data_IF_654208992186
#
_entry.id   IF_654208992186
#
_cell.length_a   1.000
_cell.length_b   1.000
_cell.length_c   1.000
_cell.angle_alpha   90.00
_cell.angle_beta   90.00
_cell.angle_gamma   90.00
#
_symmetry.space_group_name_H-M   'P 1'
#
loop_
_entity.id
_entity.type
_entity.pdbx_description
1 polymer ?
#
# COMPACT_ATOMS: atom_id res chain seq x y z
N UNK A 1 -12.42 -10.26 20.35
CA UNK A 1 -11.34 -10.79 20.02
C UNK A 1 -10.58 -10.08 20.98
N UNK A 2 -8.94 -10.89 21.45
CA UNK A 2 -8.11 -10.58 22.75
C UNK A 2 -7.19 -9.43 22.01
N UNK A 3 -7.39 -8.34 22.74
CA UNK A 3 -6.43 -7.29 22.08
C UNK A 3 -4.77 -7.18 22.03
N UNK A 4 -4.44 -8.24 20.96
CA UNK A 4 -3.12 -8.46 21.10
C UNK A 4 -2.42 -7.13 20.65
N UNK A 5 -0.96 -6.98 21.27
CA UNK A 5 -0.37 -5.88 20.32
C UNK A 5 0.49 -6.12 19.39
N UNK A 6 0.63 -5.41 18.42
CA UNK A 6 1.05 -5.43 16.93
C UNK A 6 2.02 -6.71 16.88
N UNK A 7 3.06 -6.53 17.64
CA UNK A 7 4.22 -7.96 17.44
C UNK A 7 3.59 -9.27 17.81
N UNK A 8 2.80 -9.26 18.51
CA UNK A 8 2.29 -10.27 19.00
C UNK A 8 1.10 -10.83 17.44
N UNK A 9 0.35 -10.11 16.98
CA UNK A 9 -0.42 -9.73 15.58
C UNK A 9 0.41 -10.68 14.92
N UNK A 10 1.65 -10.01 14.43
CA UNK A 10 2.60 -10.26 13.55
C UNK A 10 2.77 -11.99 13.53
N UNK A 11 3.33 -12.37 14.54
CA UNK A 11 3.34 -13.72 15.31
C UNK A 11 2.29 -15.04 14.62
N UNK A 12 0.96 -14.48 15.75
CA UNK A 12 0.26 -15.14 15.94
C UNK A 12 -1.73 -14.94 15.15
N UNK A 13 -1.72 -13.45 14.46
CA UNK A 13 -3.15 -13.42 14.21
C UNK A 13 -3.23 -14.40 12.67
N UNK A 14 -4.64 -14.07 12.00
CA UNK A 14 -5.22 -14.49 11.02
C UNK A 14 -5.45 -16.19 11.17
N UNK A 15 -4.50 -17.04 11.56
CA UNK A 15 -4.71 -18.18 11.61
C UNK A 15 -5.36 -18.67 13.27
N UNK A 16 -5.90 -19.47 13.44
CA UNK A 16 -6.18 -20.16 14.83
C UNK A 16 -6.34 -21.63 14.70
N UNK A 17 -5.09 -22.66 14.76
CA UNK A 17 -5.31 -24.11 14.18
C UNK A 17 -6.13 -24.74 15.84
N UNK A 18 -6.96 -25.61 15.14
CA UNK A 18 -7.89 -26.38 16.01
C UNK A 18 -7.14 -27.60 16.27
N UNK A 19 -7.57 -28.75 17.31
CA UNK A 19 -6.62 -29.57 17.80
C UNK A 19 -6.31 -30.73 16.77
N UNK A 20 -5.32 -31.04 16.76
CA UNK A 20 -4.92 -32.00 15.43
C UNK A 20 -4.54 -31.21 14.45
N UNK A 21 -4.42 -29.73 14.23
CA UNK A 21 -4.79 -28.96 12.73
C UNK A 21 -3.03 -28.66 13.12
N UNK A 22 -2.65 -28.34 11.85
CA UNK A 22 -1.24 -27.64 11.07
C UNK A 22 -1.13 -26.33 12.48
N UNK A 23 -0.19 -26.16 13.21
CA UNK A 23 0.40 -25.01 13.77
C UNK A 23 0.30 -24.27 12.29
N UNK A 24 1.22 -24.15 11.23
CA UNK A 24 1.14 -23.07 10.52
C UNK A 24 0.29 -23.09 9.49
N UNK A 25 -0.33 -22.16 8.94
CA UNK A 25 -1.32 -21.96 7.99
C UNK A 25 -0.56 -22.94 6.87
N UNK A 26 -1.69 -24.27 5.93
CA UNK A 26 -1.44 -24.84 5.33
C UNK A 26 -1.60 -24.44 3.85
N UNK A 27 -0.84 -24.89 3.22
CA UNK A 27 -1.11 -24.64 0.73
C UNK A 27 -2.01 -25.10 0.78
N UNK A 28 -3.19 -24.59 0.89
CA UNK A 28 -4.21 -25.27 -0.20
C UNK A 28 -3.95 -24.80 -1.24
N UNK A 29 -3.53 -25.68 -2.25
CA UNK A 29 -3.44 -25.79 -3.33
C UNK A 29 -4.32 -26.34 -4.37
N UNK A 30 -6.24 -26.17 -4.12
CA UNK A 30 -7.11 -26.01 -4.75
C UNK A 30 -7.98 -25.65 -5.46
N UNK A 31 -8.77 -25.97 -6.72
CA UNK A 31 -8.71 -24.61 -7.99
C UNK A 31 -10.21 -24.65 -7.05
N UNK A 32 -11.24 -25.78 -7.17
CA UNK A 32 -12.48 -25.98 -6.20
C UNK A 32 -12.27 -26.80 -4.89
N UNK A 33 -13.32 -26.67 -4.26
CA UNK A 33 -13.87 -27.66 -2.71
C UNK A 33 -15.09 -28.58 -3.27
N UNK A 34 -15.31 -29.07 -2.09
CA UNK A 34 -16.46 -30.61 -2.10
C UNK A 34 -17.51 -29.94 -1.34
N UNK A 35 -18.74 -30.36 -1.61
CA UNK A 35 -20.12 -29.83 -1.06
C UNK A 35 -20.46 -30.58 -0.35
N UNK A 36 -21.34 -30.23 0.42
CA UNK A 36 -22.18 -32.10 1.34
C UNK A 36 -23.35 -32.15 0.36
N UNK A 37 -23.63 -31.09 -0.45
CA UNK A 37 -24.97 -31.52 -1.50
C UNK A 37 -25.29 -30.43 -2.13
N UNK A 38 -26.16 -30.48 -3.69
CA UNK A 38 -26.19 -29.30 -4.29
C UNK A 38 -27.22 -28.06 -3.90
N UNK A 39 -27.87 -28.14 -2.68
CA UNK A 39 -28.27 -27.21 -1.58
C UNK A 39 -27.56 -26.08 -1.19
N UNK A 40 -26.77 -26.53 -0.85
CA UNK A 40 -25.29 -25.92 -0.39
C UNK A 40 -24.08 -25.65 -0.96
N UNK A 41 -23.94 -26.54 -2.14
CA UNK A 41 -23.64 -25.22 -3.31
C UNK A 41 -24.34 -24.61 -3.82
N UNK A 42 -25.78 -24.41 -3.90
CA UNK A 42 -26.41 -23.00 -4.18
C UNK A 42 -26.49 -22.02 -3.17
N UNK A 43 -26.28 -22.48 -1.95
CA UNK A 43 -26.61 -21.23 -1.16
C UNK A 43 -25.47 -20.86 -0.44
N UNK A 44 -24.03 -21.36 -1.07
CA UNK A 44 -22.54 -20.58 -1.18
C UNK A 44 -22.26 -19.86 -2.15
N UNK A 45 -23.23 -19.81 -3.84
CA UNK A 45 -23.48 -18.66 -4.61
C UNK A 45 -24.22 -17.99 -4.43
N UNK A 46 -25.62 -18.22 -3.88
CA UNK A 46 -26.32 -16.80 -3.30
C UNK A 46 -26.26 -16.32 -2.18
N UNK A 47 -24.68 -16.51 -1.60
CA UNK A 47 -24.11 -15.78 -0.26
C UNK A 47 -25.08 -16.26 0.89
N UNK A 48 -25.63 -17.12 0.95
CA UNK A 48 -26.76 -17.37 2.18
C UNK A 48 -25.88 -18.29 3.71
N UNK A 49 -24.66 -18.66 2.78
CA UNK A 49 -23.44 -19.72 3.88
C UNK A 49 -22.07 -19.44 3.64
N UNK A 50 -21.18 -19.15 4.63
CA UNK A 50 -19.91 -19.06 4.26
C UNK A 50 -19.12 -20.46 4.12
N UNK A 51 -18.55 -20.37 3.52
CA UNK A 51 -17.49 -21.61 3.05
C UNK A 51 -16.94 -20.95 1.72
N UNK A 52 -15.92 -22.89 1.05
CA UNK A 52 -15.09 -22.44 0.13
C UNK A 52 -15.21 -23.00 -1.32
N UNK A 53 -15.48 -22.14 -2.52
CA UNK A 53 -16.38 -22.94 -3.30
C UNK A 53 -15.54 -23.04 -4.52
N UNK A 54 -14.33 -21.89 -4.51
CA UNK A 54 -13.60 -21.74 -5.77
C UNK A 54 -12.54 -20.76 -5.70
N UNK A 55 -11.18 -20.92 -5.78
CA UNK A 55 -10.25 -20.16 -4.92
C UNK A 55 -10.10 -18.83 -5.71
N UNK A 56 -10.32 -18.41 -6.51
CA UNK A 56 -10.51 -17.09 -7.42
C UNK A 56 -11.26 -15.97 -6.25
N UNK A 57 -12.58 -17.04 -5.37
CA UNK A 57 -13.13 -16.03 -4.64
C UNK A 57 -12.65 -15.80 -3.49
N UNK A 58 -12.46 -17.29 -3.31
CA UNK A 58 -12.29 -17.25 -1.55
C UNK A 58 -10.86 -18.25 -1.32
N UNK A 59 -9.88 -18.55 -0.37
CA UNK A 59 -9.31 -19.69 -0.58
C UNK A 59 -8.83 -19.80 1.23
N UNK A 60 -8.47 -20.88 1.92
CA UNK A 60 -8.24 -21.03 3.15
C UNK A 60 -7.12 -20.23 3.50
N UNK A 61 -5.81 -20.24 2.47
CA UNK A 61 -4.87 -20.01 3.07
C UNK A 61 -4.53 -18.20 2.34
N UNK A 62 -5.13 -17.78 1.74
CA UNK A 62 -4.75 -16.87 1.11
C UNK A 62 -6.30 -15.55 2.65
N UNK A 63 -7.33 -16.70 2.86
CA UNK A 63 -7.93 -15.71 3.82
C UNK A 63 -7.48 -15.49 5.42
N UNK A 64 -6.54 -16.69 5.62
CA UNK A 64 -5.95 -16.47 6.92
C UNK A 64 -5.07 -15.46 6.71
N UNK A 65 -4.16 -15.10 5.79
CA UNK A 65 -3.14 -14.21 5.79
C UNK A 65 -3.87 -13.03 5.32
N UNK A 66 -4.93 -12.25 4.71
CA UNK A 66 -6.02 -11.42 4.58
C UNK A 66 -6.33 -11.32 6.27
N UNK A 67 -6.81 -12.08 6.78
CA UNK A 67 -7.23 -11.98 8.27
C UNK A 67 -6.14 -11.30 8.93
N UNK A 68 -4.73 -12.09 8.81
CA UNK A 68 -3.26 -11.16 9.68
C UNK A 68 -3.35 -9.65 9.21
N UNK A 69 -3.07 -9.46 7.63
CA UNK A 69 -2.87 -8.03 7.33
C UNK A 69 -4.63 -7.24 8.14
N UNK A 70 -5.39 -8.14 8.06
CA UNK A 70 -6.71 -7.20 8.36
C UNK A 70 -6.55 -7.29 10.32
N UNK A 71 -5.88 -7.66 10.76
CA UNK A 71 -5.74 -7.57 12.28
C UNK A 71 -4.40 -5.78 12.53
N UNK A 72 -3.57 -6.55 11.77
CA UNK A 72 -2.63 -5.55 11.56
C UNK A 72 -2.58 -4.37 11.66
N UNK A 73 -3.42 -3.74 10.23
CA UNK A 73 -3.95 -2.59 10.64
C UNK A 73 -5.67 -2.24 11.29
N UNK A 74 -6.06 -2.79 11.68
CA UNK A 74 -7.08 -2.50 12.51
C UNK A 74 -8.72 -2.81 11.64
N UNK A 75 -8.72 -3.40 11.04
CA UNK A 75 -10.09 -3.74 9.84
C UNK A 75 -10.65 -4.27 10.27
N UNK A 76 -11.80 -4.50 9.82
CA UNK A 76 -13.00 -4.82 10.07
C UNK A 76 -13.29 -6.31 8.84
N UNK A 77 -12.74 -6.22 7.17
CA UNK A 77 -12.83 -6.80 6.37
C UNK A 77 -11.27 -6.88 5.70
N UNK A 78 -10.54 -8.08 5.02
CA UNK A 78 -9.25 -7.58 3.83
C UNK A 78 -9.73 -8.85 3.14
N UNK A 79 -8.67 -8.19 1.65
CA UNK A 79 -8.40 -9.45 0.71
C UNK A 79 -7.15 -9.51 -0.09
N UNK A 80 -6.57 -10.37 -0.53
CA UNK A 80 -5.18 -10.29 -0.87
C UNK A 80 -5.90 -10.06 -2.67
N UNK A 81 -4.91 -9.32 -3.47
CA UNK A 81 -4.72 -9.06 -4.74
C UNK A 81 -3.45 -9.67 -5.43
N UNK A 82 -3.73 -10.03 -6.21
CA UNK A 82 -2.08 -10.58 -7.27
C UNK A 82 -0.90 -9.53 -7.04
N UNK A 83 -0.98 -7.85 -7.22
CA UNK A 83 -0.51 -6.99 -6.46
C UNK A 83 -0.58 -5.55 -5.90
N UNK A 84 -0.12 -4.94 -5.61
CA UNK A 84 -0.33 -3.43 -4.87
C UNK A 84 -1.06 -3.03 -5.86
N UNK A 85 -0.72 -2.86 -7.26
CA UNK A 85 -1.62 -2.17 -8.51
C UNK A 85 -2.96 -2.70 -8.55
N UNK A 86 -3.44 -4.15 -8.67
CA UNK A 86 -4.37 -4.25 -8.49
C UNK A 86 -5.47 -4.47 -6.93
N UNK A 87 -4.50 -4.39 -5.65
CA UNK A 87 -5.13 -3.76 -4.52
C UNK A 87 -5.66 -2.19 -5.09
N UNK A 88 -4.89 -1.53 -5.23
CA UNK A 88 -4.82 0.17 -5.72
C UNK A 88 -6.41 0.12 -6.54
N UNK A 89 -6.29 -0.51 -7.81
CA UNK A 89 -7.73 -0.42 -9.18
C UNK A 89 -8.72 -1.25 -8.31
N UNK A 90 -8.73 -2.23 -7.57
CA UNK A 90 -9.71 -2.92 -6.56
C UNK A 90 -10.59 -1.64 -5.61
N UNK A 91 -10.05 -1.38 -5.37
CA UNK A 91 -10.40 -0.14 -4.34
C UNK A 91 -11.34 1.06 -4.45
N UNK A 92 -10.52 1.48 -5.97
CA UNK A 92 -11.13 2.81 -6.26
C UNK A 92 -12.13 2.02 -7.44
N UNK A 93 -12.17 0.75 -8.23
CA UNK A 93 -13.05 0.75 -9.20
C UNK A 93 -14.41 -0.23 -8.18
N UNK A 94 -14.09 -0.46 -6.63
CA UNK A 94 -15.27 -0.79 -6.21
C UNK A 94 -16.52 -0.12 -6.01
N UNK A 95 -16.21 1.16 -6.16
CA UNK A 95 -17.30 2.64 -5.49
C UNK A 95 -16.96 3.76 -7.09
N UNK A 96 -16.22 3.83 -7.59
CA UNK A 96 -16.25 4.52 -8.64
C UNK A 96 -16.37 3.35 -10.19
N UNK A 97 -17.15 4.07 -11.47
CA UNK A 97 -17.39 4.24 -12.55
C UNK A 97 -16.82 4.89 -13.35
N UNK A 98 -17.70 4.97 -14.96
CA UNK A 98 -17.75 6.10 -15.91
C UNK A 98 -18.42 6.96 -15.57
N UNK A 99 -17.75 8.06 -15.42
CA UNK A 99 -18.91 9.52 -15.23
C UNK A 99 -18.79 9.75 -14.10
N UNK A 100 -17.69 9.24 -13.02
CA UNK A 100 -16.74 10.14 -11.62
C UNK A 100 -15.99 10.06 -11.73
N UNK A 101 -15.85 11.26 -10.64
CA UNK A 101 -14.50 11.95 -10.39
C UNK A 101 -13.66 11.56 -8.95
N UNK A 102 -12.68 11.07 -9.48
CA UNK A 102 -11.76 11.19 -7.87
C UNK A 102 -10.88 11.96 -7.81
N UNK A 103 -10.31 12.42 -6.56
CA UNK A 103 -9.48 13.66 -6.14
C UNK A 103 -8.10 12.68 -5.95
N UNK A 104 -7.04 12.75 -5.87
CA UNK A 104 -5.67 12.16 -5.95
C UNK A 104 -4.58 13.15 -5.44
N UNK A 105 -3.65 12.96 -4.03
CA UNK A 105 -3.00 13.08 -4.10
C UNK A 105 -1.43 13.28 -5.21
N UNK A 106 -0.82 14.35 -5.73
CA UNK A 106 0.18 14.10 -6.94
C UNK A 106 1.54 13.48 -6.49
N UNK A 107 1.82 13.11 -5.18
CA UNK A 107 2.82 12.74 -4.25
C UNK A 107 2.18 11.39 -4.27
N UNK A 108 2.43 10.13 -5.00
CA UNK A 108 2.22 8.49 -5.39
C UNK A 108 3.13 8.57 -6.30
N UNK A 109 3.12 6.31 -5.69
CA UNK A 109 3.73 6.21 -6.53
C UNK A 109 3.76 6.34 -8.39
N UNK A 110 4.61 6.55 -9.11
CA UNK A 110 4.36 6.59 -10.56
C UNK A 110 3.55 5.37 -11.39
N UNK A 111 3.34 4.02 -10.98
CA UNK A 111 2.22 3.47 -11.43
C UNK A 111 1.04 3.54 -11.14
N UNK A 112 0.45 4.39 -9.69
CA UNK A 112 -0.72 4.78 -9.46
C UNK A 112 -0.83 5.98 -10.02
N UNK A 113 -0.30 6.85 -10.42
CA UNK A 113 -0.60 8.28 -11.17
C UNK A 113 -0.50 8.08 -12.12
N UNK A 114 -0.11 6.74 -13.11
CA UNK A 114 -0.25 6.45 -14.84
C UNK A 114 -1.79 5.58 -14.26
N UNK A 115 -2.17 4.83 -13.62
CA UNK A 115 -3.20 3.97 -13.38
C UNK A 115 -4.27 5.20 -13.52
N UNK A 116 -4.15 5.89 -12.43
CA UNK A 116 -5.45 7.16 -12.44
C UNK A 116 -5.46 8.48 -13.73
N UNK A 117 -4.41 8.62 -13.78
CA UNK A 117 -4.28 9.68 -14.87
C UNK A 117 -4.79 9.44 -16.56
N UNK A 118 -4.49 8.38 -16.32
CA UNK A 118 -4.71 7.44 -18.45
C UNK A 118 -5.34 6.27 -18.26
N UNK A 119 -4.94 5.31 -17.60
CA UNK A 119 -6.07 4.04 -17.68
C UNK A 119 -7.32 4.17 -17.19
N UNK A 120 -7.66 4.61 -16.17
CA UNK A 120 -8.54 5.09 -15.20
C UNK A 120 -9.37 5.95 -15.89
N UNK A 121 -8.82 7.09 -16.86
CA UNK A 121 -9.60 7.98 -17.92
C UNK A 121 -9.91 7.30 -19.35
N UNK A 122 -8.96 6.12 -19.49
CA UNK A 122 -9.90 5.48 -20.64
C UNK A 122 -10.74 4.96 -20.22
N UNK A 123 -11.31 4.38 -19.14
CA UNK A 123 -12.71 4.00 -18.40
C UNK A 123 -14.06 4.80 -18.08
N UNK A 124 -13.63 6.27 -18.49
CA UNK A 124 -14.22 6.81 -18.46
C UNK A 124 -14.54 7.57 -16.97
N UNK A 125 -13.41 7.57 -16.09
CA UNK A 125 -13.37 7.91 -14.50
C UNK A 125 -12.56 9.02 -14.71
N UNK A 126 -12.83 10.30 -14.16
CA UNK A 126 -11.90 11.31 -14.55
C UNK A 126 -11.33 11.97 -13.32
N UNK A 127 -10.20 12.34 -12.76
CA UNK A 127 -9.58 13.01 -12.01
C UNK A 127 -8.70 14.19 -11.79
N UNK A 128 -8.25 14.83 -10.40
CA UNK A 128 -7.96 16.20 -10.10
C UNK A 128 -7.09 15.51 -9.29
N UNK A 129 -5.50 16.19 -9.87
CA UNK A 129 -4.33 15.76 -8.72
C UNK A 129 -4.26 16.90 -7.99
N UNK A 130 -3.82 16.83 -7.16
CA UNK A 130 -3.26 17.80 -5.76
C UNK A 130 -2.30 18.08 -5.38
N UNK A 131 -1.31 18.89 -4.95
CA UNK A 131 -0.30 19.33 -4.35
C UNK A 131 -0.55 18.75 -2.65
N UNK A 132 0.39 17.94 -2.12
CA UNK A 132 0.32 17.11 -1.02
C UNK A 132 0.04 18.09 0.28
N UNK A 133 0.79 19.71 -0.16
CA UNK A 133 0.79 20.83 0.83
C UNK A 133 -0.31 21.66 0.27
N UNK A 134 -1.63 21.31 -0.35
CA UNK A 134 -2.46 22.08 -0.44
C UNK A 134 -2.87 22.32 0.56
N UNK A 135 -3.70 23.74 0.98
CA UNK A 135 -4.08 24.14 2.03
C UNK A 135 -6.40 23.30 1.93
N UNK A 136 -6.85 23.44 3.07
CA UNK A 136 -7.67 22.63 3.04
C UNK A 136 -8.58 23.34 2.30
N UNK A 137 -9.03 24.87 2.35
CA UNK A 137 -9.72 26.18 1.85
C UNK A 137 -9.39 25.39 -0.21
N UNK A 138 -8.13 25.32 -0.33
CA UNK A 138 -8.39 25.09 -2.03
C UNK A 138 -8.37 23.40 -2.31
N UNK A 139 -8.65 22.77 -1.40
CA UNK A 139 -8.71 21.03 -1.40
C UNK A 139 -10.33 21.13 -1.78
N UNK A 140 -11.09 22.14 -0.78
CA UNK A 140 -12.60 21.78 -0.53
C UNK A 140 -12.67 22.42 -1.73
N UNK A 141 -12.39 23.27 -3.06
CA UNK A 141 -12.66 23.72 -3.99
C UNK A 141 -12.59 22.46 -5.37
N UNK A 142 -11.79 21.45 -5.14
CA UNK A 142 -11.71 20.04 -5.88
C UNK A 142 -12.78 19.86 -5.97
N UNK A 143 -13.16 19.58 -4.88
CA UNK A 143 -14.58 18.33 -4.91
C UNK A 143 -15.95 18.77 -6.12
N UNK A 144 -16.15 17.96 -6.62
CA UNK A 144 -17.17 17.76 -7.72
C UNK A 144 -18.36 16.92 -7.53
N UNK A 145 -19.57 17.42 -7.93
CA UNK A 145 -20.68 16.34 -7.35
C UNK A 145 -20.27 15.16 -7.10
N UNK A 146 -19.81 14.75 -9.02
CA UNK A 146 -19.52 13.01 -8.83
C UNK A 146 -18.02 12.71 -8.39
N UNK A 147 -17.47 13.47 -7.14
CA UNK A 147 -16.66 12.88 -6.94
C UNK A 147 -16.71 11.33 -5.87
N UNK A 148 -16.41 10.41 -5.72
CA UNK A 148 -16.69 9.40 -5.18
C UNK A 148 -15.42 8.84 -4.45
N UNK A 149 -14.01 9.44 -4.48
CA UNK A 149 -12.99 8.99 -3.15
C UNK A 149 -12.09 10.15 -3.49
N UNK A 150 -11.54 10.05 -2.41
CA UNK A 150 -9.66 10.93 -2.39
C UNK A 150 -9.21 9.82 -2.12
N UNK A 151 -7.85 9.65 -2.86
CA UNK A 151 -6.91 8.91 -2.85
C UNK A 151 -5.48 9.37 -2.04
N UNK A 152 -4.72 8.93 -1.52
CA UNK A 152 -2.97 9.04 -1.17
C UNK A 152 -2.40 7.72 -0.44
N UNK A 153 -0.92 8.15 -0.57
CA UNK A 153 -0.34 7.33 0.01
C UNK A 153 0.15 8.27 1.52
N UNK A 154 0.38 7.19 2.73
CA UNK A 154 1.36 7.46 3.72
C UNK A 154 2.28 8.50 3.58
N UNK A 155 3.19 7.75 2.81
CA UNK A 155 4.47 8.26 2.81
C UNK A 155 4.72 7.36 0.98
N UNK A 156 4.83 8.90 0.11
CA UNK A 156 5.41 8.32 -1.04
C UNK A 156 6.45 8.19 -1.47
N UNK A 157 6.40 7.58 -3.32
CA UNK A 157 7.64 7.30 -3.97
C UNK A 157 7.71 7.27 -4.70
N UNK A 158 8.89 8.94 -5.30
CA UNK A 158 10.20 8.25 -4.70
C UNK A 158 9.87 9.60 -3.79
N UNK A 159 9.64 10.75 -3.66
CA UNK A 159 9.55 12.03 -3.13
C UNK A 159 9.48 11.82 -1.22
N UNK A 160 9.21 10.94 -0.66
CA UNK A 160 8.74 10.35 0.60
C UNK A 160 8.51 11.80 1.46
N UNK A 161 7.32 12.29 0.88
CA UNK A 161 6.33 13.20 1.12
C UNK A 161 5.24 12.37 2.25
N UNK A 162 4.97 12.81 3.40
CA UNK A 162 4.46 12.47 4.19
C UNK A 162 3.32 13.06 4.01
N UNK A 163 1.65 12.47 3.93
CA UNK A 163 0.95 12.57 3.65
C UNK A 163 -0.12 13.48 5.07
N UNK A 164 -0.02 14.77 5.03
CA UNK A 164 -1.54 15.22 6.13
C UNK A 164 -2.82 13.97 6.20
N UNK A 165 -2.51 13.09 6.50
CA UNK A 165 -3.85 12.29 6.71
C UNK A 165 -5.18 13.13 7.07
N UNK A 166 -4.88 13.77 8.37
CA UNK A 166 -6.82 14.02 8.90
C UNK A 166 -6.62 15.30 7.98
N UNK A 167 -6.03 16.08 7.26
CA UNK A 167 -6.58 16.87 6.30
C UNK A 167 -7.35 16.52 5.08
N UNK A 168 -6.83 15.32 4.59
CA UNK A 168 -7.48 14.80 3.86
C UNK A 168 -8.66 14.06 4.14
N UNK A 169 -8.85 13.61 5.12
CA UNK A 169 -9.98 12.18 5.34
C UNK A 169 -10.86 13.36 5.71
N UNK A 170 -10.73 14.78 6.66
CA UNK A 170 -11.93 15.33 7.13
C UNK A 170 -12.54 15.95 5.84
N UNK A 171 -11.64 16.44 5.01
CA UNK A 171 -12.10 16.98 3.74
C UNK A 171 -12.82 16.15 2.75
N UNK A 172 -12.78 14.88 2.53
CA UNK A 172 -13.44 13.73 1.91
C UNK A 172 -14.77 13.63 2.88
N UNK A 173 -14.43 13.34 4.12
CA UNK A 173 -15.83 13.21 5.00
C UNK A 173 -16.55 14.39 4.85
N UNK A 174 -16.51 15.56 5.02
CA UNK A 174 -17.18 16.66 4.48
C UNK A 174 -17.80 16.59 3.90
N UNK A 175 -17.68 16.38 2.18
CA UNK A 175 -18.00 15.75 1.21
C UNK A 175 -18.86 14.57 1.11
N UNK A 176 -19.01 13.91 1.94
CA UNK A 176 -19.31 12.27 1.98
C UNK A 176 -18.25 11.07 1.02
N UNK A 177 -17.41 11.33 0.59
CA UNK A 177 -16.42 10.18 0.16
C UNK A 177 -15.55 9.92 1.46
N UNK A 178 -15.35 8.05 0.77
CA UNK A 178 -13.85 7.84 2.15
C UNK A 178 -12.86 8.21 1.29
N UNK A 179 -12.19 8.44 2.00
CA UNK A 179 -10.45 8.36 1.96
C UNK A 179 -9.73 7.26 1.75
N UNK A 180 -9.02 6.90 0.55
CA UNK A 180 -8.20 5.40 0.27
C UNK A 180 -6.77 6.12 0.79
N UNK A 181 -6.42 4.90 1.37
CA UNK A 181 -4.73 5.35 1.61
C UNK A 181 -3.79 4.14 1.31
N UNK A 182 -2.83 4.11 -0.23
CA UNK A 182 -1.48 3.00 0.19
C UNK A 182 -0.73 3.21 1.22
N UNK A 183 -0.62 2.34 2.16
CA UNK A 183 0.19 2.03 3.21
C UNK A 183 1.52 1.15 3.14
N UNK A 184 1.57 1.41 1.95
CA UNK A 184 2.97 0.42 1.79
C UNK A 184 3.78 0.54 2.72
N UNK A 185 4.99 1.66 2.79
CA UNK A 185 6.19 1.68 3.09
C UNK A 185 6.01 1.90 4.06
N UNK A 186 5.17 2.74 5.32
CA UNK A 186 5.20 2.41 7.14
C UNK A 186 4.63 1.38 7.34
N UNK A 187 3.73 0.35 6.58
CA UNK A 187 3.17 -0.94 7.08
C UNK A 187 2.30 -0.09 8.14
N UNK A 188 1.15 -1.54 8.72
CA UNK A 188 0.81 -1.27 10.32
C UNK A 188 1.82 -1.16 11.17
N UNK A 189 3.01 -1.41 10.75
CA UNK A 189 4.18 -1.22 12.01
C UNK A 189 4.33 0.25 12.41
N UNK A 190 4.33 0.76 11.79
CA UNK A 190 4.67 2.44 11.83
C UNK A 190 3.47 3.61 11.48
N UNK A 191 2.77 2.86 11.02
CA UNK A 191 1.42 3.36 10.82
C UNK A 191 0.16 2.50 10.77
N UNK A 192 -1.14 3.24 11.31
CA UNK A 192 -2.11 2.61 11.26
C UNK A 192 -3.08 3.79 10.92
N UNK A 193 -3.46 3.46 10.03
CA UNK A 193 -4.26 5.15 9.25
C UNK A 193 -5.77 5.14 9.29
N UNK A 194 -6.17 4.20 9.80
CA UNK A 194 -7.60 4.33 10.58
C UNK A 194 -8.12 4.71 11.42
N UNK A 195 -6.32 4.95 12.06
CA UNK A 195 -6.29 5.95 13.54
C UNK A 195 -6.59 7.46 13.13
N UNK A 196 -6.53 8.13 12.25
CA UNK A 196 -6.44 9.14 11.93
C UNK A 196 -7.71 9.17 10.48
N UNK A 197 -8.79 8.35 10.48
CA UNK A 197 -9.77 8.63 9.61
C UNK A 197 -9.37 8.35 7.98
N UNK A 198 -8.84 7.51 7.94
CA UNK A 198 -8.94 6.65 6.38
C UNK A 198 -10.03 5.84 6.34
N UNK A 199 -10.31 4.91 5.53
CA UNK A 199 -11.91 4.24 5.53
C UNK A 199 -11.44 3.05 4.59
N UNK A 200 -10.15 2.99 4.00
CA UNK A 200 -9.98 1.86 3.44
C UNK A 200 -7.84 2.04 3.19
N UNK A 201 -7.65 1.03 3.44
CA UNK A 201 -5.94 1.06 3.75
C UNK A 201 -6.03 -0.39 2.16
N UNK A 202 -4.59 0.33 0.87
CA UNK A 202 -4.55 -0.68 -0.02
C UNK A 202 -2.91 -0.61 0.97
N UNK A 203 -2.46 -2.05 -0.55
CA UNK A 203 -0.54 -2.36 0.20
C UNK A 203 0.08 -3.18 -1.23
N UNK A 204 1.04 -2.57 -1.13
CA UNK A 204 1.99 -3.83 -2.15
C UNK A 204 2.64 -4.28 -1.48
N UNK A 205 1.74 -5.64 -1.31
CA UNK A 205 2.43 -6.96 -0.33
C UNK A 205 4.14 -7.76 -0.44
N UNK A 206 3.96 -7.29 -2.27
CA UNK A 206 5.49 -7.26 -2.85
C UNK A 206 6.75 -6.69 -1.79
N UNK A 207 6.39 -5.52 -1.07
CA UNK A 207 7.79 -4.86 -0.38
C UNK A 207 7.79 -5.50 1.05
N UNK A 208 7.68 -4.19 1.61
CA UNK A 208 7.92 -4.98 3.28
C UNK A 208 7.61 -5.81 3.72
N UNK A 209 6.19 -5.52 3.66
CA UNK A 209 5.52 -7.17 4.07
C UNK A 209 6.12 -8.44 3.68
N UNK A 210 6.20 -8.52 2.75
CA UNK A 210 6.97 -10.09 2.17
C UNK A 210 8.31 -9.99 2.30
N UNK A 211 9.08 -8.83 2.65
CA UNK A 211 10.36 -8.50 3.09
C UNK A 211 11.61 -9.69 1.89
N UNK A 212 10.99 -10.32 1.19
CA UNK A 212 12.04 -11.14 0.88
C UNK A 212 12.08 -11.20 -0.90
N UNK A 213 11.48 -10.07 -1.09
CA UNK A 213 11.44 -10.11 -2.93
C UNK A 213 11.02 -11.25 -4.14
N UNK A 214 10.33 -12.31 -3.29
CA UNK A 214 10.28 -13.48 -3.84
C UNK A 214 8.94 -13.61 -4.36
N UNK A 215 7.94 -12.79 -3.93
CA UNK A 215 6.62 -12.66 -4.57
C UNK A 215 5.69 -11.53 -5.21
N UNK A 216 5.40 -11.23 -6.03
CA UNK A 216 3.96 -10.23 -5.64
C UNK A 216 2.93 -10.18 -5.56
N UNK A 217 2.42 -8.83 -4.65
CA UNK A 217 1.05 -8.93 -4.05
C UNK A 217 0.33 -8.18 -3.31
N UNK A 218 -0.56 -7.66 -3.44
CA UNK A 218 -1.29 -7.22 -2.80
C UNK A 218 -2.66 -6.80 -1.47
N UNK A 219 -3.25 -5.99 -0.78
CA UNK A 219 -4.03 -6.29 -0.16
C UNK A 219 -4.91 -4.79 0.28
N UNK A 220 -6.27 -5.14 0.13
CA UNK A 220 -7.36 -4.07 0.26
C UNK A 220 -7.57 -4.28 1.70
N UNK A 221 -8.03 -3.38 2.91
CA UNK A 221 -8.40 -3.08 3.73
C UNK A 221 -9.48 -2.57 4.30
N UNK A 222 -10.48 -3.09 4.68
CA UNK A 222 -11.96 -2.10 4.91
C UNK A 222 -11.73 -1.73 6.42
N UNK A 223 -11.70 -0.02 7.01
CA UNK A 223 -12.32 -0.34 8.25
C UNK A 223 -13.36 -0.41 8.83
N UNK A 224 -14.46 -0.44 7.86
CA UNK A 224 -15.71 -0.81 8.46
C UNK A 224 -15.94 0.88 8.93
N UNK A 225 -15.79 1.61 8.82
CA UNK A 225 -16.17 3.25 9.77
C UNK A 225 -17.06 4.08 8.65
N UNK A 226 -16.79 3.51 7.64
CA UNK A 226 -17.41 5.00 6.19
C UNK A 226 -18.97 4.38 6.51
N UNK A 227 -19.74 5.34 6.61
CA UNK A 227 -21.22 4.72 6.56
C UNK A 227 -21.87 5.25 4.94
N UNK A 228 -21.62 4.11 4.50
CA UNK A 228 -22.28 4.00 2.73
C UNK A 228 -23.51 4.53 3.20
N UNK A 229 -24.57 4.08 3.78
CA UNK A 229 -26.08 4.35 4.18
C UNK A 229 -26.51 5.97 3.74
N UNK A 230 -25.54 6.58 4.81
CA UNK A 230 -25.98 7.49 4.57
C UNK A 230 -25.50 8.85 3.42
N UNK A 231 -24.72 7.57 2.79
CA UNK A 231 -24.10 8.50 0.93
C UNK A 231 -24.96 7.05 0.16
N UNK A 232 -25.61 7.16 0.25
CA UNK A 232 -26.69 6.11 -0.51
C UNK A 232 -26.73 6.41 -2.06
N UNK A 233 -27.24 8.06 -2.19
CA UNK A 233 -27.00 8.66 -3.85
C UNK A 233 -26.05 8.24 -4.29
N UNK A 234 -24.56 8.47 -3.69
CA UNK A 234 -23.22 7.84 -4.14
C UNK A 234 -22.96 7.06 -4.39
N UNK A 235 -23.26 6.12 -3.65
CA UNK A 235 -23.19 4.65 -3.92
C UNK A 235 -23.99 3.67 -3.70
N UNK A 236 -24.77 3.84 -4.75
CA UNK A 236 -25.81 2.66 -4.73
C UNK A 236 -25.40 1.17 -5.22
N UNK A 237 -24.24 1.09 -5.59
CA UNK A 237 -23.53 -0.20 -5.96
C UNK A 237 -23.08 -1.30 -4.45
N UNK A 238 -23.52 -0.50 -3.50
CA UNK A 238 -23.22 -0.92 -2.50
C UNK A 238 -24.42 -1.25 -1.29
N UNK A 239 -25.74 -0.09 -1.87
CA UNK A 239 -26.63 0.10 -0.79
C UNK A 239 -28.44 0.21 -1.55
N UNK A 240 -28.06 -0.28 -3.10
CA UNK A 240 -29.26 -0.98 -3.39
C UNK A 240 -29.00 -2.58 -3.99
N UNK A 241 -30.44 -3.33 -4.58
CA UNK A 241 -30.44 -4.54 -4.85
C UNK A 241 -29.51 -4.58 -6.11
N UNK A 242 -28.81 -5.76 -6.53
CA UNK A 242 -27.76 -5.95 -7.25
C UNK A 242 -28.30 -7.16 -7.87
N UNK A 243 -28.60 -6.94 -8.94
CA UNK A 243 -29.46 -7.78 -9.81
C UNK A 243 -28.48 -8.91 -10.21
N UNK A 244 -27.48 -9.28 -10.09
CA UNK A 244 -26.58 -10.20 -10.48
C UNK A 244 -26.45 -11.46 -9.03
N UNK A 245 -26.61 -10.64 -7.69
CA UNK A 245 -27.09 -11.36 -6.79
C UNK A 245 -28.24 -11.73 -5.89
N UNK A 246 -29.54 -12.06 -7.14
CA UNK A 246 -31.18 -11.74 -6.69
C UNK A 246 -31.25 -10.83 -5.64
N UNK A 247 -31.01 -9.86 -6.02
CA UNK A 247 -31.42 -8.00 -5.30
C UNK A 247 -30.53 -8.24 -4.09
N UNK A 248 -29.43 -9.14 -3.20
CA UNK A 248 -28.98 -8.33 -2.63
C UNK A 248 -28.08 -6.90 -1.75
N UNK A 249 -28.73 -6.58 -0.91
CA UNK A 249 -27.87 -4.88 -0.56
C UNK A 249 -27.06 -5.29 0.05
N UNK A 250 -25.68 -4.85 -0.52
CA UNK A 250 -24.45 -5.45 0.38
C UNK A 250 -24.24 -4.86 1.89
N UNK A 251 -24.84 -3.83 2.30
CA UNK A 251 -25.06 -3.00 3.50
C UNK A 251 -25.83 -3.53 4.21
N UNK A 252 -26.94 -4.24 3.49
CA UNK A 252 -27.70 -4.43 4.81
C UNK A 252 -27.69 -6.34 5.22
N UNK A 253 -27.11 -6.95 3.95
CA UNK A 253 -26.59 -8.26 4.17
C UNK A 253 -25.07 -8.14 5.00
N UNK A 254 -24.34 -7.46 5.11
CA UNK A 254 -23.25 -7.86 5.27
C UNK A 254 -22.61 -6.47 6.09
N UNK A 255 -23.29 -5.79 6.41
CA UNK A 255 -22.81 -4.53 7.18
C UNK A 255 -21.60 -3.94 7.08
N UNK A 256 -20.88 -4.10 8.08
CA UNK A 256 -19.52 -2.81 7.96
C UNK A 256 -18.59 -3.96 6.97
N UNK A 257 -18.84 -5.62 6.77
CA UNK A 257 -18.11 -5.84 5.51
C UNK A 257 -18.52 -5.38 4.21
N UNK A 258 -19.55 -5.06 4.01
CA UNK A 258 -20.31 -4.93 2.88
C UNK A 258 -18.81 -4.59 1.45
N UNK A 259 -17.99 -3.66 1.65
CA UNK A 259 -17.14 -2.99 0.66
C UNK A 259 -16.18 -4.60 0.08
N UNK A 260 -15.78 -5.24 1.18
CA UNK A 260 -14.74 -6.14 0.62
C UNK A 260 -15.70 -7.03 0.27
N UNK A 261 -16.62 -7.46 0.46
CA UNK A 261 -18.12 -8.62 0.10
C UNK A 261 -18.57 -8.11 -1.57
N UNK A 262 -18.65 -7.04 -1.77
CA UNK A 262 -19.00 -6.41 -2.85
C UNK A 262 -17.68 -6.75 -4.11
N UNK A 263 -16.39 -6.26 -3.26
CA UNK A 263 -15.06 -6.27 -3.75
C UNK A 263 -15.24 -7.72 -4.43
N UNK A 264 -15.18 -9.02 -3.21
CA UNK A 264 -14.95 -10.21 -3.83
C UNK A 264 -15.78 -10.42 -4.81
N UNK A 265 -17.05 -10.11 -5.21
CA UNK A 265 -17.95 -11.46 -5.48
C UNK A 265 -18.77 -10.45 -6.71
N UNK A 266 -17.75 -9.10 -7.09
CA UNK A 266 -17.84 -8.41 -8.64
C UNK A 266 -16.42 -8.56 -8.91
N UNK A 267 -15.98 -7.64 -8.61
CA UNK A 267 -14.08 -7.72 -9.21
C UNK A 267 -13.45 -8.72 -9.07
N UNK A 268 -13.10 -9.06 -7.90
CA UNK A 268 -12.35 -10.37 -7.94
C UNK A 268 -12.86 -11.90 -8.49
N UNK A 269 -14.28 -12.03 -8.56
CA UNK A 269 -14.69 -12.92 -9.52
C UNK A 269 -14.96 -12.55 -10.59
N UNK A 270 -14.32 -11.71 -11.63
CA UNK A 270 -15.24 -11.33 -12.81
C UNK A 270 -13.51 -10.95 -13.50
N UNK A 271 -12.62 -10.34 -12.43
CA UNK A 271 -11.02 -9.62 -13.32
C UNK A 271 -10.31 -10.90 -12.74
N UNK A 272 -10.38 -11.44 -11.74
CA UNK A 272 -9.47 -12.97 -11.00
C UNK A 272 -8.09 -12.27 -10.48
N UNK A 273 -7.77 -11.08 -10.09
CA UNK A 273 -6.83 -10.75 -10.07
C UNK A 273 -5.81 -11.24 -8.51
N UNK A 274 -6.35 -12.59 -8.05
CA UNK A 274 -6.17 -13.26 -6.51
C UNK A 274 -4.12 -13.65 -7.21
N UNK A 275 -3.47 -13.97 -5.98
CA UNK A 275 -2.44 -14.38 -5.40
C UNK A 275 -2.29 -15.86 -5.27
N UNK A 276 -1.66 -16.67 -5.52
CA UNK A 276 -1.76 -18.05 -5.36
C UNK A 276 -1.98 -18.00 -4.05
N UNK A 277 -2.02 -19.61 -3.09
CA UNK A 277 -1.94 -19.79 -2.50
C UNK A 277 -0.45 -20.06 -1.37
N UNK A 278 0.36 -20.49 -2.42
CA UNK A 278 1.97 -20.48 -2.21
C UNK A 278 2.62 -18.96 -2.00
N UNK A 279 1.92 -17.67 -2.70
CA UNK A 279 2.08 -16.60 -2.59
C UNK A 279 1.86 -16.21 -1.25
N UNK A 280 0.88 -16.04 -1.44
CA UNK A 280 -0.06 -15.63 0.25
C UNK A 280 0.94 -16.88 1.31
N UNK A 281 1.03 -17.94 1.16
CA UNK A 281 1.78 -18.65 2.18
C UNK A 281 3.29 -18.18 2.55
N UNK A 282 3.99 -17.75 1.30
CA UNK A 282 5.28 -16.70 1.57
C UNK A 282 5.34 -15.46 2.26
N UNK A 283 4.24 -14.65 2.13
CA UNK A 283 3.58 -13.31 2.53
C UNK A 283 3.28 -13.57 4.12
N UNK A 284 2.85 -14.74 4.18
CA UNK A 284 2.39 -15.38 6.00
C UNK A 284 3.71 -15.08 6.69
N UNK A 285 4.85 -15.60 5.90
CA UNK A 285 5.85 -15.73 6.40
C UNK A 285 6.65 -14.48 6.71
N UNK A 286 6.90 -13.76 5.80
CA UNK A 286 7.14 -12.75 5.90
C UNK A 286 6.60 -11.58 6.64
N UNK A 287 5.43 -12.02 7.58
CA UNK A 287 4.42 -11.04 8.01
C UNK A 287 4.86 -11.17 9.44
N UNK A 288 5.67 -12.22 9.55
CA UNK A 288 5.63 -13.14 11.06
C UNK A 288 7.25 -12.21 11.99
N UNK A 289 7.79 -11.83 10.87
CA UNK A 289 9.25 -11.17 11.18
C UNK A 289 8.89 -9.17 10.85
N UNK A 290 7.77 -9.09 10.44
CA UNK A 290 7.55 -7.82 9.80
C UNK A 290 7.49 -6.26 11.21
N UNK A 291 7.54 -6.96 12.27
CA UNK A 291 7.89 -5.97 13.20
C UNK A 291 9.65 -5.49 13.09
N UNK A 292 10.09 -6.41 13.74
CA UNK A 292 11.40 -6.30 13.74
C UNK A 292 12.40 -6.32 12.46
N UNK A 293 12.14 -6.46 11.36
CA UNK A 293 12.79 -6.14 10.00
C UNK A 293 12.41 -4.56 9.68
N UNK A 294 10.93 -3.77 10.07
CA UNK A 294 10.85 -2.84 10.15
C UNK A 294 11.31 -1.83 10.98
N UNK A 295 11.85 -2.20 12.14
CA UNK A 295 12.59 -1.86 13.17
C UNK A 295 13.97 -1.41 12.40
N UNK A 296 14.72 -2.24 12.53
CA UNK A 296 16.42 -2.26 11.62
C UNK A 296 16.01 -1.81 10.34
N UNK A 297 15.20 -1.91 9.44
CA UNK A 297 15.29 -0.88 8.44
C UNK A 297 15.34 0.54 8.39
N UNK A 298 14.28 1.05 9.59
CA UNK A 298 14.22 2.34 9.92
C UNK A 298 15.41 2.98 10.53
N UNK A 299 16.30 2.15 11.61
CA UNK A 299 17.44 2.41 12.19
C UNK A 299 18.50 2.19 11.21
N UNK A 300 18.50 1.61 10.34
CA UNK A 300 19.78 1.51 9.52
C UNK A 300 19.69 2.77 8.31
N UNK A 301 18.35 3.07 7.99
CA UNK A 301 18.30 4.18 6.84
C UNK A 301 18.37 5.52 7.50
N UNK A 302 17.79 5.60 9.14
CA UNK A 302 18.15 6.57 9.85
C UNK A 302 20.16 7.11 9.97
N UNK A 303 20.83 6.00 10.33
CA UNK A 303 22.16 5.75 11.06
C UNK A 303 22.99 6.27 9.44
N UNK A 304 22.47 5.92 8.08
CA UNK A 304 22.93 5.77 6.98
C UNK A 304 22.45 7.44 6.35
N UNK A 305 21.68 8.22 6.82
CA UNK A 305 21.03 9.32 6.83
C UNK A 305 21.93 10.52 7.28
N UNK A 306 21.99 10.05 8.29
CA UNK A 306 23.02 11.05 9.29
C UNK A 306 24.41 11.04 8.80
N UNK A 307 25.14 9.82 8.31
CA UNK A 307 25.94 9.85 8.03
C UNK A 307 26.44 10.40 6.53
N UNK A 308 25.22 10.70 5.73
CA UNK A 308 25.57 11.25 4.55
C UNK A 308 25.18 12.59 4.48
N UNK A 309 23.86 13.17 5.16
CA UNK A 309 23.95 14.45 6.01
C UNK A 309 25.31 15.22 5.98
N UNK A 310 26.50 14.78 6.39
CA UNK A 310 27.75 15.05 6.59
C UNK A 310 28.57 14.89 6.02
N UNK A 311 28.49 14.18 4.80
CA UNK A 311 29.51 13.69 4.11
C UNK A 311 29.62 15.00 2.47
N UNK A 312 30.94 14.87 2.33
CA UNK A 312 31.40 16.29 1.36
C UNK A 312 31.07 15.59 0.25
N UNK A 313 30.48 14.97 -0.57
CA UNK A 313 29.76 14.66 -1.94
C UNK A 313 28.79 14.76 -1.77
N UNK A 314 27.81 14.64 -0.90
CA UNK A 314 26.33 14.68 -0.78
C UNK A 314 26.15 16.32 -1.07
N UNK A 315 24.87 16.71 -1.53
CA UNK A 315 24.28 18.16 -1.65
C UNK A 315 23.08 17.70 -0.53
N UNK A 316 22.43 16.82 -0.68
CA UNK A 316 21.12 16.67 0.28
C UNK A 316 20.72 15.26 0.15
N UNK A 317 20.26 15.30 1.71
CA UNK A 317 19.60 14.02 1.95
C UNK A 317 17.68 14.42 2.47
N UNK A 318 16.89 13.49 2.05
CA UNK A 318 15.58 13.40 2.35
C UNK A 318 15.14 12.05 2.89
N UNK A 319 14.94 12.40 4.16
CA UNK A 319 14.66 11.02 4.99
C UNK A 319 13.45 11.79 6.26
N UNK A 320 12.10 11.51 6.20
CA UNK A 320 11.56 11.92 7.22
C UNK A 320 11.74 11.85 8.82
N UNK A 321 12.61 10.59 8.99
CA UNK A 321 13.42 10.46 10.28
C UNK A 321 14.57 11.22 10.60
N UNK A 322 15.06 12.42 10.05
CA UNK A 322 16.39 13.65 9.99
C UNK A 322 15.19 14.54 10.79
N UNK A 323 15.67 15.19 11.92
CA UNK A 323 14.93 16.66 12.72
C UNK A 323 14.93 17.73 11.87
N UNK A 324 15.89 17.66 10.63
CA UNK A 324 16.00 18.87 9.43
C UNK A 324 14.94 18.82 8.50
N UNK A 325 14.64 17.51 8.29
CA UNK A 325 13.77 17.55 7.23
C UNK A 325 12.13 17.71 7.27
N UNK A 326 11.95 18.46 5.73
CA UNK A 326 10.52 19.29 5.84
C UNK A 326 9.87 18.73 6.32
N UNK A 327 9.73 17.01 6.19
CA UNK A 327 8.25 16.20 6.22
C UNK A 327 8.33 15.75 8.10
N UNK A 328 9.55 16.29 8.74
CA UNK A 328 9.76 15.68 10.24
C UNK A 328 8.74 15.89 11.19
N UNK A 329 7.53 17.09 11.24
CA UNK A 329 6.89 17.49 12.33
C UNK A 329 5.73 16.58 11.13
N UNK A 330 5.31 16.17 10.12
CA UNK A 330 3.92 15.51 10.17
C UNK A 330 4.57 13.76 10.15
N UNK A 331 5.78 13.17 10.35
CA UNK A 331 6.09 12.59 10.69
C UNK A 331 6.06 11.74 11.93
N UNK A 332 6.03 12.79 12.51
CA UNK A 332 6.67 13.15 14.22
C UNK A 332 5.08 12.82 14.69
N UNK A 333 3.93 13.09 14.25
CA UNK A 333 2.28 13.35 14.37
C UNK A 333 1.96 11.82 13.66
N UNK A 334 2.12 10.99 12.23
CA UNK A 334 1.65 10.09 11.65
C UNK A 334 2.49 8.41 11.89
N UNK A 335 3.78 9.06 12.25
CA UNK A 335 4.95 7.83 11.84
C UNK A 335 5.78 7.80 13.28
N UNK A 336 5.15 7.99 14.67
CA UNK A 336 6.09 8.20 15.42
C UNK A 336 7.02 7.35 16.29
N UNK A 337 6.55 6.36 15.47
CA UNK A 337 7.70 5.19 16.03
C UNK A 337 8.93 5.19 14.77
N UNK A 338 8.73 5.35 13.67
CA UNK A 338 9.46 5.12 12.56
C UNK A 338 8.94 5.31 11.09
N UNK A 339 9.34 5.85 10.03
CA UNK A 339 8.95 5.90 8.61
C UNK A 339 8.85 4.49 7.66
N UNK A 340 10.54 4.35 7.26
CA UNK A 340 10.50 3.52 6.52
C UNK A 340 12.06 3.21 6.85
N UNK A 341 12.47 2.45 5.41
CA UNK A 341 14.10 2.10 5.37
C UNK A 341 14.07 2.69 3.86
N UNK A 342 13.64 3.53 3.31
CA UNK A 342 14.05 4.80 2.14
C UNK A 342 14.55 6.01 2.39
N UNK A 343 15.45 6.14 1.54
CA UNK A 343 15.91 7.47 1.84
C UNK A 343 16.57 8.14 0.38
N UNK A 344 16.48 9.28 -0.26
CA UNK A 344 16.91 9.96 -0.83
C UNK A 344 17.52 10.71 -0.69
N UNK A 345 18.84 10.95 -1.67
CA UNK A 345 20.08 12.13 -1.31
C UNK A 345 20.77 12.36 -2.73
N UNK A 346 21.20 13.88 -2.70
CA UNK A 346 21.93 14.23 -3.92
C UNK A 346 23.31 13.34 -4.40
N UNK A 347 23.42 13.39 -4.80
CA UNK A 347 25.40 12.93 -5.33
C UNK A 347 26.09 14.62 -5.88
N UNK A 348 26.73 15.08 -5.57
CA UNK A 348 27.75 16.14 -5.84
C UNK A 348 28.05 16.47 -7.45
N UNK A 349 28.05 16.64 -8.43
CA UNK A 349 28.40 16.30 -9.86
C UNK A 349 27.23 16.53 -10.93
N UNK A 350 25.89 16.06 -9.93
CA UNK A 350 24.66 15.69 -10.85
C UNK A 350 24.50 14.26 -11.71
N UNK A 351 24.21 14.10 -12.28
CA UNK A 351 23.70 12.70 -13.05
C UNK A 351 24.62 11.79 -13.52
N UNK A 352 25.93 12.63 -14.10
CA UNK A 352 27.44 11.26 -14.53
C UNK A 352 27.83 11.16 -12.89
N UNK A 353 27.98 11.77 -11.92
CA UNK A 353 28.47 11.22 -10.70
C UNK A 353 27.38 10.72 -9.71
N UNK A 354 26.30 10.94 -9.88
CA UNK A 354 25.03 9.98 -9.49
C UNK A 354 25.30 8.08 -10.07
N UNK A 355 25.31 8.33 -11.23
CA UNK A 355 25.43 7.24 -12.06
C UNK A 355 26.81 6.41 -11.55
N UNK A 356 27.75 7.37 -11.72
CA UNK A 356 29.08 6.57 -11.08
C UNK A 356 29.15 5.84 -9.59
N UNK A 357 28.46 6.80 -9.33
CA UNK A 357 28.01 6.06 -7.34
C UNK A 357 27.42 4.99 -7.65
N UNK A 358 26.09 4.52 -8.51
CA UNK A 358 25.54 3.51 -8.45
C UNK A 358 26.58 2.15 -8.72
N UNK A 359 27.05 2.34 -10.10
CA UNK A 359 28.07 1.72 -10.53
C UNK A 359 29.32 1.50 -9.82
N UNK A 360 29.93 2.01 -8.85
CA UNK A 360 30.81 1.58 -7.96
C UNK A 360 30.20 0.75 -6.66
N UNK A 361 29.14 1.16 -6.27
CA UNK A 361 28.31 0.04 -5.08
C UNK A 361 29.10 -1.58 -5.45
N UNK A 362 29.08 -2.24 -4.16
CA UNK A 362 29.66 -3.44 -3.92
C UNK A 362 28.59 -4.55 -3.37
N UNK A 363 28.07 -4.11 -2.40
CA UNK A 363 27.16 -4.54 -1.74
C UNK A 363 25.97 -4.13 -1.71
N UNK A 364 25.54 -2.90 -2.42
CA UNK A 364 24.36 -2.14 -2.76
C UNK A 364 23.64 -2.78 -4.06
N UNK A 365 22.71 -3.18 -4.65
CA UNK A 365 22.44 -3.79 -5.93
C UNK A 365 21.26 -2.55 -6.76
N UNK A 366 21.63 -2.40 -7.97
CA UNK A 366 21.08 -1.67 -9.00
C UNK A 366 20.00 -2.45 -9.29
N UNK A 367 18.57 -2.14 -8.41
CA UNK A 367 17.26 -2.61 -9.10
C UNK A 367 16.35 -2.06 -9.11
N UNK A 368 15.19 -2.18 -9.75
CA UNK A 368 13.71 -1.26 -9.77
C UNK A 368 13.33 -1.43 -8.74
N UNK A 369 13.47 -2.89 -7.85
CA UNK A 369 12.41 -2.96 -6.70
C UNK A 369 12.87 -2.03 -5.48
N UNK A 370 12.23 -2.50 -4.10
CA UNK A 370 12.35 -1.32 -3.02
C UNK A 370 11.46 -1.90 -1.61
N UNK A 371 12.04 -1.83 -0.47
CA UNK A 371 11.92 -2.23 0.56
C UNK A 371 11.64 -3.68 0.67
N UNK A 372 12.82 -4.57 0.33
CA UNK A 372 13.44 -5.71 0.98
C UNK A 372 14.41 -5.82 2.00
N UNK A 373 14.95 -7.05 2.65
CA UNK A 373 15.75 -7.63 3.06
C UNK A 373 17.31 -6.78 2.90
N UNK A 374 17.45 -6.70 1.70
CA UNK A 374 18.33 -6.12 1.04
C UNK A 374 18.77 -4.64 0.08
N UNK A 375 19.89 -4.57 1.02
CA UNK A 375 19.88 -2.86 0.56
C UNK A 375 19.86 -2.73 -1.25
N UNK A 376 18.78 -1.82 -1.65
CA UNK A 376 19.40 -1.63 -3.05
C UNK A 376 19.47 0.09 -3.33
N UNK A 377 19.82 0.18 -4.66
CA UNK A 377 19.99 1.36 -5.25
C UNK A 377 19.11 1.71 -6.62
N UNK A 378 18.60 2.84 -6.73
CA UNK A 378 17.93 3.65 -8.19
C UNK A 378 18.20 4.39 -8.30
N UNK A 379 18.77 5.47 -9.49
CA UNK A 379 18.95 6.64 -9.69
C UNK A 379 17.80 7.12 -11.31
N UNK A 380 16.55 7.52 -10.36
CA UNK A 380 15.15 8.13 -11.26
C UNK A 380 14.95 8.12 -12.40
N UNK A 381 16.31 9.52 -12.75
CA UNK A 381 16.80 10.43 -13.48
C UNK A 381 16.94 9.65 -15.05
N UNK A 382 17.90 8.36 -14.88
CA UNK A 382 18.77 7.45 -15.67
C UNK A 382 18.00 6.08 -16.21
N UNK A 383 16.88 5.90 -15.26
CA UNK A 383 16.04 4.35 -15.41
C UNK A 383 14.49 4.78 -15.26
N UNK A 384 13.87 4.82 -14.45
CA UNK A 384 12.35 4.67 -14.20
C UNK A 384 11.90 6.08 -14.94
N UNK A 385 12.34 7.08 -15.06
CA UNK A 385 12.25 8.52 -15.36
C UNK A 385 12.81 8.66 -16.53
N UNK A 386 13.58 7.93 -17.40
CA UNK A 386 14.50 7.92 -18.44
C UNK A 386 13.91 8.52 -20.01
N UNK A 387 12.20 8.60 -19.66
CA UNK A 387 11.66 9.03 -20.88
C UNK A 387 11.12 10.78 -21.03
N UNK A 388 11.78 11.07 -19.23
CA UNK A 388 11.36 12.46 -19.28
C UNK A 388 12.87 13.37 -19.46
N UNK A 389 12.05 14.27 -20.58
CA UNK A 389 13.51 15.21 -20.22
C UNK A 389 13.65 16.12 -18.87
N UNK A 390 14.51 17.19 -18.79
CA UNK A 390 14.87 17.79 -17.80
C UNK A 390 13.76 18.80 -17.04
N UNK A 391 13.02 19.22 -17.73
CA UNK A 391 11.88 19.97 -17.33
C UNK A 391 10.81 19.30 -16.65
N UNK A 392 10.68 18.17 -17.40
CA UNK A 392 9.73 16.79 -16.65
C UNK A 392 10.24 16.38 -15.80
N UNK A 393 11.22 16.02 -15.60
CA UNK A 393 12.10 15.87 -14.37
C UNK A 393 11.92 16.79 -13.17
N UNK A 394 12.53 17.76 -13.02
CA UNK A 394 12.20 18.78 -12.20
C UNK A 394 10.80 19.07 -11.58
N UNK A 395 9.68 19.16 -12.91
CA UNK A 395 8.27 19.51 -12.50
C UNK A 395 7.76 18.04 -12.23
N UNK A 396 8.32 17.17 -12.24
CA UNK A 396 8.10 15.73 -11.26
C UNK A 396 8.46 15.22 -9.65
N UNK A 397 10.05 16.63 -9.48
CA UNK A 397 10.64 16.95 -8.23
C UNK A 397 11.75 15.79 -8.17
N UNK A 398 12.26 15.66 -9.23
CA UNK A 398 13.47 14.47 -9.67
C UNK A 398 14.41 15.19 -9.92
N UNK A 399 15.40 15.90 -9.15
CA UNK A 399 16.66 16.03 -9.54
C UNK A 399 17.61 15.41 -10.09
N UNK A 400 18.64 15.73 -11.02
CA UNK A 400 19.46 15.26 -11.49
C UNK A 400 20.49 14.29 -10.92
N UNK A 401 20.79 14.54 -9.98
CA UNK A 401 21.75 14.41 -8.68
C UNK A 401 20.77 13.17 -7.75
N UNK A 402 19.46 13.12 -7.97
CA UNK A 402 18.95 12.15 -6.62
C UNK A 402 19.21 10.79 -7.02
N UNK A 403 19.59 10.01 -6.07
CA UNK A 403 19.60 8.73 -5.34
C UNK A 403 18.87 8.48 -4.66
N UNK A 404 17.69 7.45 -4.71
CA UNK A 404 16.98 6.72 -3.96
C UNK A 404 17.52 5.20 -3.26
N UNK A 405 17.77 5.24 -1.98
CA UNK A 405 18.69 4.09 -1.37
C UNK A 405 17.44 3.28 -0.76
N UNK A 406 16.96 2.25 -0.87
CA UNK A 406 16.37 1.33 -0.02
C UNK A 406 17.29 0.51 0.76
N UNK A 407 17.44 0.84 2.18
CA UNK A 407 18.47 0.66 3.07
C UNK A 407 17.78 -0.48 3.60
N UNK A 408 18.69 -1.67 3.88
CA UNK A 408 18.37 -3.07 3.96
C UNK A 408 18.57 -3.61 5.82
N UNK A 409 18.52 -4.89 5.85
CA UNK A 409 18.86 -5.33 7.10
C UNK A 409 20.40 -5.62 7.72
N UNK A 410 21.03 -5.95 6.95
CA UNK A 410 21.91 -5.57 6.64
C UNK A 410 23.30 -4.86 8.13
N UNK A 411 24.01 -5.37 8.01
CA UNK A 411 24.99 -4.89 9.15
C UNK A 411 25.40 -3.19 8.91
N UNK A 412 25.26 -1.99 9.71
CA UNK A 412 25.11 -0.58 8.94
C UNK A 412 26.83 -0.09 8.58
N UNK A 413 27.80 -0.80 9.49
CA UNK A 413 28.86 -0.54 9.01
C UNK A 413 29.24 -0.76 7.94
N UNK A 414 29.23 -2.15 7.29
CA UNK A 414 28.81 -2.90 5.69
C UNK A 414 28.35 -1.89 4.93
N UNK A 415 26.80 -0.92 5.26
CA UNK A 415 26.17 -0.47 4.29
C UNK A 415 27.19 0.68 4.36
N UNK A 416 27.22 1.72 5.35
CA UNK A 416 27.71 2.54 5.45
C UNK A 416 29.91 2.94 4.70
N UNK A 417 30.27 1.36 4.65
CA UNK A 417 31.49 1.49 4.22
C UNK A 417 31.30 1.39 2.49
N UNK A 418 30.26 0.28 1.85
CA UNK A 418 29.69 0.60 0.44
C UNK A 418 29.66 2.15 0.03
N UNK A 419 28.77 2.69 0.37
CA UNK A 419 28.45 3.86 0.10
C UNK A 419 29.51 5.15 0.09
N UNK A 420 30.72 5.19 1.44
CA UNK A 420 31.90 5.99 1.46
C UNK A 420 32.43 5.69 0.02
N UNK A 421 33.37 3.97 -0.23
CA UNK A 421 33.82 3.76 -1.31
C UNK A 421 33.41 4.06 -2.41
N UNK A 422 31.93 4.26 -2.83
CA UNK A 422 31.73 4.21 -3.81
C UNK A 422 31.45 5.98 -3.65
N UNK A 423 30.88 6.63 -3.08
CA UNK A 423 31.03 7.90 -2.97
C UNK A 423 32.79 8.89 -3.20
N UNK A 424 33.66 8.50 -2.56
CA UNK A 424 34.93 8.59 -3.04
C UNK A 424 35.99 8.17 -4.43
N UNK A 425 34.74 7.19 -5.30
CA UNK A 425 35.07 7.48 -6.98
C UNK A 425 35.12 8.61 -7.73
#
# INVERSE_FOLDING_TARGET
MTNYKTSTVCVQGGYEPKNGEPRVVPIIQSTTFKYESSEQMGNLFDLKESGYFYTRLSNPTNDAVANKICQLEGGVAAILTSSGQAANFYAMMNIASAGDHIISSSAIYGGTYNLIAHTMKQMGIESTFVEPDISPEELEKKFQPNTKLVFGETLSNPSLSVLDIEKFANAAHKHGVPLIVDNTFPTPIFCKPFEWGVDIVTHSTTKYMNGTANSVGGAVVDSGNFDWTKHSDKFPGLTTPDETYHGTVYTESFGKAAYIVKMTTNLMRDLGSIPSPQNAFYLGIGLETLHLRMERHFQNALALAKYLENHPKVSWVSFSGLENDSQHELAEKYLPNGSCGVIAFGVKGGREAAIKFMDSLKLAAIVTHVADSRTCVLHPASTTHRQMNDEELAAAGISQDLVRMSVGIEDIDDIIADVDQALAQ
#
